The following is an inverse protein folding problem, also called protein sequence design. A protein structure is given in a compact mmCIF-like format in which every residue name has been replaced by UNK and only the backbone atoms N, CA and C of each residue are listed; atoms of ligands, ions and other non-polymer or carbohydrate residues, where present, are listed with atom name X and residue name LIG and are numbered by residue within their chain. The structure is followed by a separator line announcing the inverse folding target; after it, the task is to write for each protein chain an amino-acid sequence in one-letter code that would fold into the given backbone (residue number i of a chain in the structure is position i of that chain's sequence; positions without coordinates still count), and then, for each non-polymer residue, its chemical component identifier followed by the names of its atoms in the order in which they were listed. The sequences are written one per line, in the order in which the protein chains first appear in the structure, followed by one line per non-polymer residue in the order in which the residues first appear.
data_IF_970904161522
#
_entry.id   IF_970904161522
#
_cell.length_a   1.000
_cell.length_b   1.000
_cell.length_c   1.000
_cell.angle_alpha   90.00
_cell.angle_beta   90.00
_cell.angle_gamma   90.00
#
_symmetry.space_group_name_H-M   'P 1'
#
loop_
_entity.id
_entity.type
_entity.pdbx_description
1 polymer ?
#
# COMPACT_ATOMS: atom_id res chain seq x y z
N UNK A 1 16.09 45.18 49.62
CA UNK A 1 16.88 45.40 50.18
C UNK A 1 17.75 43.64 50.00
N UNK A 2 18.35 43.43 49.42
CA UNK A 2 19.08 42.05 49.20
C UNK A 2 19.53 41.86 50.35
N UNK A 3 19.51 40.13 50.55
CA UNK A 3 20.40 39.28 51.14
C UNK A 3 20.60 37.76 50.25
N UNK A 4 21.48 37.85 49.81
CA UNK A 4 21.98 36.43 48.66
C UNK A 4 22.42 35.57 50.02
N UNK A 5 21.95 34.65 50.15
CA UNK A 5 22.95 33.10 51.03
C UNK A 5 23.09 32.05 49.92
N UNK A 6 24.27 31.90 49.83
CA UNK A 6 24.98 30.86 49.54
C UNK A 6 24.61 29.37 49.83
N UNK A 7 24.59 28.29 49.09
CA UNK A 7 24.71 27.05 49.27
C UNK A 7 25.36 26.55 50.18
N UNK A 8 24.96 25.56 51.09
CA UNK A 8 25.73 24.21 51.52
C UNK A 8 24.98 23.00 51.08
N UNK A 9 26.74 22.09 50.55
CA UNK A 9 26.72 20.95 50.35
C UNK A 9 25.91 19.86 51.14
N UNK A 10 25.45 18.90 50.68
CA UNK A 10 25.01 17.87 51.01
C UNK A 10 26.20 16.62 51.17
N UNK A 11 26.38 16.15 52.63
CA UNK A 11 27.22 14.77 52.34
C UNK A 11 26.00 13.43 52.52
N UNK A 12 26.41 12.32 52.21
CA UNK A 12 25.68 11.42 51.31
C UNK A 12 25.22 10.25 52.41
N UNK A 13 23.76 9.52 52.50
CA UNK A 13 23.93 7.84 52.54
C UNK A 13 22.70 7.92 53.76
N UNK A 14 21.70 6.97 53.50
CA UNK A 14 20.89 5.88 53.96
C UNK A 14 19.78 6.47 55.06
N UNK A 15 18.16 6.15 54.44
CA UNK A 15 17.46 5.27 54.95
C UNK A 15 16.41 5.79 55.70
N UNK A 16 14.85 5.95 55.74
CA UNK A 16 13.73 5.34 54.90
C UNK A 16 12.69 5.80 54.47
N UNK A 17 11.62 5.46 54.16
CA UNK A 17 10.50 6.58 53.69
C UNK A 17 9.70 7.00 54.33
N UNK A 18 8.42 7.96 54.55
CA UNK A 18 7.74 8.12 54.98
C UNK A 18 6.28 7.75 54.60
N UNK A 19 5.73 7.49 55.33
CA UNK A 19 4.32 6.91 55.40
C UNK A 19 3.31 8.38 55.00
N UNK A 20 2.68 7.91 53.89
CA UNK A 20 1.48 9.05 53.18
C UNK A 20 0.24 9.24 54.32
N UNK A 21 0.34 10.14 54.75
CA UNK A 21 -1.13 10.72 55.69
C UNK A 21 -1.28 11.97 54.77
N UNK A 22 -2.66 11.97 54.26
CA UNK A 22 -3.68 13.44 54.42
C UNK A 22 -3.43 14.57 53.03
N UNK A 23 -4.37 14.35 52.43
CA UNK A 23 -5.25 15.29 51.73
C UNK A 23 -4.64 16.11 51.00
N UNK A 24 -4.87 16.44 49.58
CA UNK A 24 -6.02 17.47 48.99
C UNK A 24 -5.03 18.30 47.95
N UNK A 25 -5.53 17.92 47.05
CA UNK A 25 -5.19 19.34 46.07
C UNK A 25 -3.88 20.31 45.60
N UNK A 26 -2.98 19.60 44.54
CA UNK A 26 -2.50 20.54 43.81
C UNK A 26 -1.36 20.14 43.69
N UNK A 27 -1.32 18.98 42.51
CA UNK A 27 0.40 18.48 41.74
C UNK A 27 0.44 17.54 40.78
N UNK A 28 -0.58 17.51 40.00
CA UNK A 28 -1.05 16.46 38.92
C UNK A 28 -0.08 17.01 37.52
N UNK A 29 0.09 18.04 37.38
CA UNK A 29 0.73 18.62 36.22
C UNK A 29 2.12 18.62 36.01
N UNK A 30 3.09 18.13 36.43
CA UNK A 30 4.88 18.00 36.12
C UNK A 30 5.43 16.61 36.43
N UNK A 31 4.52 15.74 36.45
CA UNK A 31 4.87 14.70 36.24
C UNK A 31 4.80 14.01 34.84
N UNK A 32 4.42 14.99 34.01
CA UNK A 32 4.40 14.75 32.73
C UNK A 32 5.29 14.96 31.58
N UNK A 33 6.41 15.85 32.16
CA UNK A 33 7.15 15.49 30.89
C UNK A 33 9.25 15.54 31.38
N UNK A 34 9.47 14.96 32.82
CA UNK A 34 10.47 14.65 32.81
C UNK A 34 10.62 13.39 32.81
N UNK A 35 9.98 12.39 32.68
CA UNK A 35 10.14 10.66 32.00
C UNK A 35 10.43 10.74 30.60
N UNK A 36 9.92 11.67 29.42
CA UNK A 36 10.18 11.30 28.22
C UNK A 36 11.35 11.31 27.59
N UNK A 37 12.16 12.28 28.34
CA UNK A 37 13.27 12.24 27.93
C UNK A 37 14.44 11.71 28.31
N UNK A 38 13.93 10.50 29.11
CA UNK A 38 15.32 9.91 29.78
C UNK A 38 15.38 8.36 28.88
N UNK A 39 14.34 7.90 28.53
CA UNK A 39 14.52 6.61 27.50
C UNK A 39 14.28 6.57 26.41
N UNK A 40 14.87 7.54 25.52
CA UNK A 40 15.20 7.57 24.05
C UNK A 40 16.80 6.73 23.57
N UNK A 41 17.37 7.22 24.64
CA UNK A 41 18.77 6.60 25.22
C UNK A 41 18.92 5.25 25.02
N UNK A 42 17.88 4.35 25.58
CA UNK A 42 18.27 2.90 25.99
C UNK A 42 17.92 2.34 25.12
N UNK A 43 17.29 2.47 24.18
CA UNK A 43 16.43 1.73 22.66
C UNK A 43 17.05 1.10 21.71
N UNK A 44 18.08 2.15 21.95
CA UNK A 44 19.03 2.21 20.25
C UNK A 44 20.11 0.79 20.48
N UNK A 45 20.05 0.26 21.45
CA UNK A 45 21.27 -1.32 21.62
C UNK A 45 20.64 -2.51 21.83
N UNK A 46 18.83 -2.23 21.18
CA UNK A 46 18.29 -3.63 21.27
C UNK A 46 17.31 -3.85 19.86
N UNK A 47 18.20 -3.73 19.14
CA UNK A 47 17.99 -4.68 17.77
C UNK A 47 18.57 -5.87 18.18
N UNK A 48 18.01 -7.05 17.92
CA UNK A 48 18.17 -8.43 17.63
C UNK A 48 17.57 -9.45 18.74
N UNK A 49 16.54 -8.97 18.99
CA UNK A 49 15.36 -10.42 19.49
C UNK A 49 13.79 -9.86 18.95
N UNK A 50 12.96 -10.69 18.03
CA UNK A 50 12.27 -10.11 17.86
C UNK A 50 11.17 -11.04 19.05
N UNK A 51 10.69 -9.88 19.63
CA UNK A 51 9.61 -10.61 20.11
C UNK A 51 7.73 -10.19 19.53
N UNK A 52 7.68 -11.48 18.71
CA UNK A 52 6.69 -11.52 17.74
C UNK A 52 5.16 -12.03 18.52
N UNK A 53 5.14 -11.37 20.15
CA UNK A 53 3.75 -11.75 20.61
C UNK A 53 3.41 -10.10 21.21
N UNK A 54 2.93 -9.23 20.67
CA UNK A 54 1.52 -8.36 20.93
C UNK A 54 0.55 -9.08 21.61
N UNK A 55 -0.02 -8.57 22.02
CA UNK A 55 -2.04 -9.64 22.53
C UNK A 55 -2.32 -10.03 21.53
N UNK A 56 -2.51 -11.62 20.72
CA UNK A 56 -3.07 -11.60 19.89
C UNK A 56 -4.86 -11.86 20.06
N UNK A 57 -5.24 -11.00 18.99
CA UNK A 57 -6.56 -10.92 19.05
C UNK A 57 -7.03 -12.13 18.12
N UNK A 58 -7.76 -12.79 19.18
CA UNK A 58 -8.41 -14.19 18.65
C UNK A 58 -9.66 -13.93 17.39
N UNK A 59 -10.46 -13.11 18.01
CA UNK A 59 -11.85 -12.77 17.17
C UNK A 59 -11.71 -11.01 16.87
N UNK A 60 -11.58 -10.99 15.38
CA UNK A 60 -11.48 -9.01 15.01
C UNK A 60 -12.76 -8.97 14.39
N UNK A 61 -13.05 -7.92 14.23
CA UNK A 61 -13.85 -7.39 13.45
C UNK A 61 -13.35 -5.98 12.19
N UNK A 62 -13.28 -5.84 10.98
CA UNK A 62 -12.55 -4.79 10.60
C UNK A 62 -14.08 -4.16 9.92
N UNK A 63 -13.69 -2.93 10.07
CA UNK A 63 -14.60 -2.44 8.81
C UNK A 63 -13.97 -1.47 7.89
N UNK A 64 -14.65 -1.94 6.38
CA UNK A 64 -14.30 -1.17 5.23
C UNK A 64 -15.28 -0.60 4.94
N UNK A 65 -14.82 0.61 3.64
CA UNK A 65 -16.11 0.63 2.59
C UNK A 65 -15.21 0.52 1.40
N UNK A 66 -16.48 0.23 0.30
CA UNK A 66 -15.94 0.31 -1.12
C UNK A 66 -15.22 1.11 -1.71
N UNK A 67 -13.79 1.29 -2.18
CA UNK A 67 -12.78 2.42 -2.35
C UNK A 67 -13.94 3.40 -3.34
N UNK A 68 -13.79 4.36 -3.09
CA UNK A 68 -14.26 5.71 -4.00
C UNK A 68 -13.11 6.09 -5.55
N UNK A 69 -12.20 5.93 -4.48
CA UNK A 69 -10.57 6.39 -4.95
C UNK A 69 -9.32 5.42 -4.84
N UNK A 70 -8.53 5.93 -5.61
CA UNK A 70 -7.30 5.07 -5.19
C UNK A 70 -6.72 5.18 -3.46
N UNK A 71 -6.93 6.13 -2.90
CA UNK A 71 -6.48 6.36 -1.91
C UNK A 71 -6.90 5.23 -0.55
N UNK A 72 -8.67 5.19 -0.81
CA UNK A 72 -9.25 4.25 -0.27
C UNK A 72 -8.57 2.92 -0.07
N UNK A 73 -8.77 2.59 -1.63
CA UNK A 73 -7.84 1.01 -2.20
C UNK A 73 -6.83 1.04 -1.10
N UNK A 74 -5.92 2.21 -1.16
CA UNK A 74 -4.32 1.65 -0.59
C UNK A 74 -4.49 1.87 0.93
N UNK A 75 -5.94 2.56 1.36
CA UNK A 75 -6.30 2.15 2.61
C UNK A 75 -6.82 1.26 3.15
N UNK A 76 -7.57 0.43 2.57
CA UNK A 76 -8.22 -0.51 2.38
C UNK A 76 -7.24 -1.70 2.33
N UNK A 77 -6.27 -1.90 1.68
CA UNK A 77 -5.13 -2.28 1.53
C UNK A 77 -4.14 -3.04 3.18
N UNK A 78 -3.55 -1.57 3.45
CA UNK A 78 -3.42 -1.29 5.29
C UNK A 78 -4.07 -1.66 6.13
N UNK A 79 -5.77 -1.33 5.97
CA UNK A 79 -6.15 -1.94 7.13
C UNK A 79 -6.13 -3.62 6.98
N UNK A 80 -6.62 -4.25 6.03
CA UNK A 80 -6.67 -5.51 5.70
C UNK A 80 -5.12 -6.01 6.53
N UNK A 81 -4.19 -5.84 5.86
CA UNK A 81 -2.92 -6.08 6.16
C UNK A 81 -2.73 -6.27 7.61
N UNK A 82 -3.06 -5.04 8.14
CA UNK A 82 -3.26 -4.71 9.83
C UNK A 82 -3.85 -5.94 10.62
N UNK A 83 -5.05 -5.99 9.93
CA UNK A 83 -5.97 -6.49 11.00
C UNK A 83 -5.82 -7.91 10.60
N UNK A 84 -5.47 -8.36 9.69
CA UNK A 84 -5.08 -9.70 9.75
C UNK A 84 -3.48 -10.14 10.23
N UNK A 85 -2.91 -9.06 10.25
CA UNK A 85 -1.88 -9.70 11.40
C UNK A 85 -1.51 -9.62 12.96
N UNK A 86 -2.64 -8.77 12.98
CA UNK A 86 -3.20 -8.82 14.55
C UNK A 86 -4.00 -9.74 14.75
N UNK A 87 -4.99 -10.36 14.06
CA UNK A 87 -5.96 -11.43 14.58
C UNK A 87 -5.33 -12.87 14.29
N UNK A 88 -5.55 -13.72 15.37
CA UNK A 88 -4.54 -14.91 15.26
C UNK A 88 -6.33 -16.31 14.80
N UNK A 89 -7.41 -16.08 15.09
CA UNK A 89 -8.47 -17.07 14.54
C UNK A 89 -8.99 -16.70 13.26
N UNK A 90 -10.43 -15.70 13.81
CA UNK A 90 -11.38 -14.96 12.90
C UNK A 90 -11.28 -13.91 12.78
N UNK A 91 -11.15 -13.21 11.47
CA UNK A 91 -11.54 -11.92 10.64
C UNK A 91 -12.68 -11.84 9.74
N UNK A 92 -13.58 -11.25 10.83
CA UNK A 92 -14.78 -10.59 10.51
C UNK A 92 -14.79 -9.12 10.01
N UNK A 93 -14.81 -9.19 8.06
CA UNK A 93 -14.68 -7.80 7.82
C UNK A 93 -15.92 -7.11 6.84
N UNK A 94 -16.75 -6.42 7.76
CA UNK A 94 -17.88 -5.62 7.17
C UNK A 94 -17.44 -5.10 6.25
N UNK A 95 -17.98 -4.92 5.26
CA UNK A 95 -17.94 -3.90 4.16
C UNK A 95 -19.44 -3.29 3.31
N UNK A 96 -18.93 -1.53 3.57
CA UNK A 96 -20.34 -0.81 3.08
C UNK A 96 -20.00 -0.58 2.26
N UNK A 97 -20.86 0.32 1.61
CA UNK A 97 -20.82 1.06 0.02
C UNK A 97 -22.64 1.54 -0.08
N UNK A 98 -22.34 2.58 -1.40
CA UNK A 98 -23.38 3.19 -1.60
C UNK A 98 -24.75 2.33 -2.31
N UNK A 99 -24.27 1.12 -3.39
CA UNK A 99 -25.79 0.26 -4.03
C UNK A 99 -24.89 -1.55 -3.40
N UNK A 100 -25.66 -2.06 -3.62
CA UNK A 100 -25.47 -3.36 -3.29
C UNK A 100 -24.41 -3.92 -4.52
N UNK A 101 -24.21 -3.53 -6.17
CA UNK A 101 -23.92 -3.88 -6.82
C UNK A 101 -22.47 -3.69 -6.52
N UNK A 102 -21.93 -2.42 -6.32
CA UNK A 102 -20.47 -2.07 -5.74
C UNK A 102 -20.10 -2.99 -4.73
N UNK A 103 -21.02 -3.38 -4.05
CA UNK A 103 -20.13 -3.61 -2.51
C UNK A 103 -20.26 -5.67 -3.03
N UNK A 104 -21.30 -6.10 -3.91
CA UNK A 104 -20.83 -7.40 -4.43
C UNK A 104 -19.19 -7.79 -5.45
N UNK A 105 -19.36 -6.61 -6.23
CA UNK A 105 -18.10 -6.53 -6.99
C UNK A 105 -16.90 -6.58 -6.03
N UNK A 106 -16.93 -5.75 -5.36
CA UNK A 106 -15.72 -5.68 -4.19
C UNK A 106 -15.50 -6.54 -3.31
N UNK A 107 -16.31 -7.14 -2.63
CA UNK A 107 -16.44 -8.35 -1.98
C UNK A 107 -15.71 -9.44 -2.85
N UNK A 108 -15.78 -9.84 -4.30
CA UNK A 108 -15.60 -10.51 -4.74
C UNK A 108 -13.91 -10.33 -4.87
N UNK A 109 -13.12 -9.31 -5.22
CA UNK A 109 -12.06 -9.05 -5.14
C UNK A 109 -11.28 -8.94 -3.85
N UNK A 110 -11.91 -8.86 -2.83
CA UNK A 110 -11.85 -8.60 -1.55
C UNK A 110 -11.61 -10.38 -0.74
N UNK A 111 -11.64 -11.19 -1.33
CA UNK A 111 -11.62 -12.84 -0.60
C UNK A 111 -9.88 -13.07 -1.56
N UNK A 112 -10.04 -12.34 -2.68
CA UNK A 112 -8.43 -13.00 -3.39
C UNK A 112 -7.74 -12.12 -2.98
N UNK A 113 -7.72 -10.73 -2.65
CA UNK A 113 -6.97 -10.02 -1.53
C UNK A 113 -6.81 -10.74 -0.02
N UNK A 114 -7.57 -10.91 0.46
CA UNK A 114 -7.41 -11.52 1.96
C UNK A 114 -7.26 -12.79 2.00
N UNK A 115 -7.03 -13.71 1.37
CA UNK A 115 -6.26 -14.95 0.93
C UNK A 115 -4.71 -14.91 0.42
N UNK A 116 -4.59 -14.08 -0.18
CA UNK A 116 -2.94 -13.50 -0.57
C UNK A 116 -2.49 -12.77 1.14
N UNK A 117 -3.04 -12.04 1.40
CA UNK A 117 -1.95 -11.46 2.46
C UNK A 117 -2.23 -12.39 3.42
N UNK A 118 -3.00 -13.46 3.87
CA UNK A 118 -3.12 -14.29 4.97
C UNK A 118 -2.28 -15.33 4.09
N UNK A 119 -1.70 -15.78 2.93
CA UNK A 119 -0.42 -16.92 2.74
C UNK A 119 0.86 -15.79 2.69
N UNK A 120 0.75 -14.08 2.73
CA UNK A 120 2.18 -13.44 3.25
C UNK A 120 2.22 -13.29 4.15
N UNK A 121 1.25 -13.43 5.66
CA UNK A 121 1.76 -13.29 6.52
C UNK A 121 1.97 -14.82 7.59
N UNK A 122 1.92 -15.68 6.54
CA UNK A 122 1.94 -17.18 7.48
C UNK A 122 0.64 -17.87 7.90
N UNK A 123 -0.21 -17.21 7.53
CA UNK A 123 -1.63 -17.61 8.11
C UNK A 123 -2.58 -18.41 7.38
N UNK A 124 -2.46 -19.66 7.07
CA UNK A 124 -3.31 -20.22 5.94
C UNK A 124 -4.27 -20.63 6.42
N UNK A 125 -4.65 -20.86 7.63
CA UNK A 125 -5.93 -21.32 8.48
C UNK A 125 -6.91 -20.17 8.69
N UNK A 126 -6.19 -18.43 8.36
CA UNK A 126 -6.49 -17.56 9.08
C UNK A 126 -8.62 -17.77 9.06
N UNK A 127 -9.28 -17.63 9.48
CA UNK A 127 -10.69 -17.74 9.27
C UNK A 127 -11.30 -16.54 8.90
N UNK A 128 -11.25 -15.96 7.73
CA UNK A 128 -11.70 -14.94 7.17
C UNK A 128 -13.16 -14.64 6.47
N UNK A 129 -14.12 -13.97 6.84
CA UNK A 129 -16.12 -13.81 6.82
C UNK A 129 -15.85 -12.66 6.33
N UNK A 130 -16.45 -12.14 4.96
CA UNK A 130 -16.60 -11.36 4.82
C UNK A 130 -18.43 -10.82 4.35
N UNK A 131 -18.64 -9.83 4.97
CA UNK A 131 -19.88 -9.43 5.64
C UNK A 131 -20.90 -8.31 4.70
N UNK A 132 -21.07 -8.15 3.50
CA UNK A 132 -21.68 -6.71 3.10
C UNK A 132 -23.07 -6.31 3.76
N UNK A 133 -22.63 -5.31 3.98
CA UNK A 133 -24.10 -4.52 4.55
C UNK A 133 -25.19 -4.66 3.53
N UNK A 134 -26.24 -4.36 3.99
CA UNK A 134 -27.50 -4.15 3.23
C UNK A 134 -27.70 -5.31 1.95
N UNK A 135 -26.54 -6.51 2.01
CA UNK A 135 -26.76 -7.30 0.59
C UNK A 135 -28.14 -8.16 0.74
N UNK A 136 -28.65 -7.96 1.77
CA UNK A 136 -29.62 -9.42 2.04
C UNK A 136 -30.28 -9.09 3.57
N UNK A 137 -31.72 -9.37 3.31
CA UNK A 137 -32.17 -9.38 4.91
C UNK A 137 -32.10 -10.15 6.10
N UNK A 138 -31.17 -11.17 5.43
CA UNK A 138 -30.36 -12.11 6.34
C UNK A 138 -29.17 -11.71 6.47
N UNK A 139 -28.81 -10.91 5.89
CA UNK A 139 -26.76 -10.17 5.99
C UNK A 139 -26.71 -9.64 7.68
N UNK A 140 -26.28 -10.10 8.12
CA UNK A 140 -25.82 -9.42 9.54
C UNK A 140 -25.66 -7.91 9.52
N UNK A 141 -26.02 -7.24 10.21
CA UNK A 141 -25.45 -5.39 10.49
C UNK A 141 -24.18 -5.40 10.89
N UNK A 142 -23.56 -4.09 11.05
CA UNK A 142 -22.92 -3.58 11.45
C UNK A 142 -23.01 -3.77 13.20
N UNK A 143 -24.00 -3.35 13.53
CA UNK A 143 -24.36 -3.55 15.14
C UNK A 143 -24.54 -4.64 15.27
N UNK A 144 -25.14 -5.69 14.74
CA UNK A 144 -25.61 -6.97 14.93
C UNK A 144 -23.59 -7.80 15.57
N UNK A 145 -22.80 -7.51 13.99
CA UNK A 145 -21.79 -8.41 14.09
C UNK A 145 -20.51 -7.52 15.84
N UNK A 146 -20.75 -6.61 16.44
CA UNK A 146 -20.22 -5.77 17.08
C UNK A 146 -20.97 -6.10 18.63
N UNK A 147 -21.91 -6.90 18.16
CA UNK A 147 -22.69 -7.91 19.45
C UNK A 147 -22.01 -9.00 19.60
N UNK A 148 -21.55 -9.83 19.11
CA UNK A 148 -20.84 -11.06 18.96
C UNK A 148 -20.33 -11.55 20.38
N UNK A 149 -20.40 -12.63 21.14
CA UNK A 149 -20.19 -12.54 22.28
C UNK A 149 -18.28 -13.12 22.14
N UNK A 150 -18.18 -14.00 21.20
CA UNK A 150 -16.60 -13.84 20.96
C UNK A 150 -15.74 -12.80 20.28
N UNK A 151 -16.31 -11.68 19.91
CA UNK A 151 -15.88 -10.64 19.68
C UNK A 151 -14.41 -9.98 20.43
N UNK A 152 -13.56 -9.78 20.23
CA UNK A 152 -12.16 -9.03 21.43
C UNK A 152 -11.94 -7.65 20.87
N UNK A 153 -11.62 -7.91 19.47
CA UNK A 153 -11.34 -6.09 18.92
C UNK A 153 -12.02 -5.70 17.37
N UNK A 154 -12.28 -4.37 17.81
CA UNK A 154 -12.59 -3.60 16.34
C UNK A 154 -11.58 -3.03 15.78
N UNK A 155 -11.11 -3.11 14.35
CA UNK A 155 -10.06 -2.13 13.63
C UNK A 155 -10.48 -1.72 13.06
N UNK A 156 -10.27 -0.18 12.56
CA UNK A 156 -10.74 0.95 12.31
C UNK A 156 -9.65 1.56 11.16
N UNK A 157 -10.21 2.49 10.30
CA UNK A 157 -9.14 3.90 10.18
C UNK A 157 -8.94 5.02 11.20
N UNK A 158 -11.08 5.27 11.88
CA UNK A 158 -10.58 6.15 12.78
C UNK A 158 -9.82 6.33 14.13
N UNK A 159 -9.31 7.35 14.34
CA UNK A 159 -8.34 7.58 15.81
C UNK A 159 -9.20 7.86 16.58
N UNK A 160 -10.54 8.27 16.71
CA UNK A 160 -11.17 8.56 17.43
C UNK A 160 -12.79 8.26 17.47
N UNK A 161 -12.71 6.71 17.64
CA UNK A 161 -13.96 6.14 17.67
C UNK A 161 -14.43 6.29 19.35
N UNK A 162 -15.90 6.50 19.45
CA UNK A 162 -16.26 6.50 21.14
C UNK A 162 -15.99 5.01 21.53
N UNK A 163 -14.99 4.21 21.56
CA UNK A 163 -15.24 3.14 22.28
C UNK A 163 -15.93 3.15 23.30
N UNK A 164 -16.41 3.89 24.36
CA UNK A 164 -17.27 3.41 25.33
C UNK A 164 -18.88 3.71 25.08
N UNK A 165 -19.43 4.05 23.65
CA UNK A 165 -20.47 4.28 23.36
C UNK A 165 -20.12 2.40 22.55
N UNK A 166 -19.65 2.20 21.82
CA UNK A 166 -19.47 1.09 21.42
C UNK A 166 -19.96 -0.38 22.66
N UNK A 167 -19.11 -0.05 23.46
CA UNK A 167 -19.15 -1.18 25.12
C UNK A 167 -20.39 -0.47 25.58
N UNK A 168 -21.09 0.12 25.32
CA UNK A 168 -21.91 0.58 25.89
C UNK A 168 -23.29 -0.22 25.89
N UNK A 169 -23.40 -0.39 24.67
CA UNK A 169 -24.03 -1.13 24.02
C UNK A 169 -24.55 -3.30 24.17
N UNK A 170 -23.17 -3.29 23.75
CA UNK A 170 -22.16 -5.00 24.72
C UNK A 170 -22.62 -5.06 25.96
N UNK A 171 -22.63 -4.13 26.94
CA UNK A 171 -22.75 -4.01 28.60
C UNK A 171 -24.70 -4.26 28.67
N UNK A 172 -25.59 -3.09 27.97
CA UNK A 172 -26.73 -3.33 28.20
C UNK A 172 -27.93 -4.17 27.74
N UNK A 173 -27.28 -4.55 26.43
CA UNK A 173 -27.74 -6.30 25.67
C UNK A 173 -27.65 -7.43 26.72
N UNK A 174 -26.50 -7.39 26.75
CA UNK A 174 -26.24 -9.01 27.08
C UNK A 174 -25.29 -9.20 28.30
N UNK A 175 -24.92 -8.04 29.03
CA UNK A 175 -23.20 -8.40 29.95
C UNK A 175 -21.87 -8.67 29.57
N UNK A 176 -22.19 -8.71 28.11
CA UNK A 176 -20.32 -8.69 27.15
C UNK A 176 -19.67 -8.27 27.74
N UNK A 177 -18.36 -9.02 27.46
CA UNK A 177 -17.01 -8.25 27.70
C UNK A 177 -16.95 -7.39 26.54
N UNK A 178 -16.12 -6.56 26.96
CA UNK A 178 -15.64 -4.74 26.38
C UNK A 178 -14.39 -5.32 25.33
N UNK A 179 -15.00 -5.19 24.16
CA UNK A 179 -14.33 -5.06 22.72
C UNK A 179 -13.10 -3.58 22.95
N UNK A 180 -12.15 -4.24 22.48
CA UNK A 180 -10.89 -3.25 22.20
C UNK A 180 -10.71 -2.57 21.11
N UNK A 181 -10.72 -1.26 20.46
CA UNK A 181 -10.35 -0.53 19.73
C UNK A 181 -9.41 -0.11 19.29
N UNK A 182 -8.58 -1.14 18.20
CA UNK A 182 -7.08 -0.90 17.36
C UNK A 182 -7.56 -0.13 16.12
N UNK A 183 -7.18 1.43 16.29
CA UNK A 183 -7.23 2.36 15.13
C UNK A 183 -5.86 2.56 14.32
N UNK A 184 -6.02 2.24 12.95
CA UNK A 184 -4.98 2.04 11.84
C UNK A 184 -4.80 3.14 11.46
N UNK A 185 -5.18 4.45 12.05
CA UNK A 185 -5.12 5.41 11.09
C UNK A 185 -3.46 5.99 11.13
N UNK A 186 -2.59 5.37 12.00
CA UNK A 186 -1.03 5.70 11.87
C UNK A 186 -0.17 4.57 10.79
N UNK A 187 -1.12 3.71 10.28
CA UNK A 187 -0.19 2.51 9.50
C UNK A 187 -0.99 3.23 8.26
N UNK A 188 -1.70 3.64 7.96
CA UNK A 188 -2.48 4.56 6.84
C UNK A 188 -1.85 5.73 6.64
N UNK A 189 -1.29 6.66 7.35
CA UNK A 189 -0.83 8.07 7.18
C UNK A 189 0.23 7.33 7.06
N UNK A 190 0.91 6.59 7.80
CA UNK A 190 2.48 6.68 7.17
C UNK A 190 2.67 6.40 5.60
N UNK A 191 1.63 5.05 5.35
CA UNK A 191 1.55 4.79 4.26
C UNK A 191 1.64 5.51 2.91
N UNK A 192 0.16 6.55 3.10
CA UNK A 192 -0.14 7.85 2.14
C UNK A 192 0.76 9.11 2.23
N UNK A 193 2.17 9.35 3.57
CA UNK A 193 2.43 10.37 3.91
C UNK A 193 3.62 11.15 2.73
N UNK A 194 3.82 10.54 1.50
CA UNK A 194 4.25 10.97 0.76
C UNK A 194 3.34 11.75 -0.12
N UNK A 195 3.70 12.67 -0.79
CA UNK A 195 3.04 13.77 -1.76
C UNK A 195 3.21 12.89 -3.01
N UNK A 196 2.16 12.11 -3.05
CA UNK A 196 2.25 11.25 -4.72
C UNK A 196 1.43 11.40 -5.31
N UNK A 197 1.59 11.49 -6.58
CA UNK A 197 0.63 11.50 -7.80
C UNK A 197 0.15 10.20 -8.49
N UNK A 198 -0.80 9.94 -8.24
CA UNK A 198 -1.22 8.28 -8.08
C UNK A 198 -1.79 8.14 -10.03
N UNK A 199 -1.45 7.23 -10.47
CA UNK A 199 -1.25 7.06 -12.04
C UNK A 199 -2.92 6.99 -11.99
N UNK A 200 -3.57 6.18 -11.37
CA UNK A 200 -5.15 6.02 -11.97
C UNK A 200 -6.09 6.95 -11.20
N UNK A 201 -5.25 8.30 -10.62
CA UNK A 201 -6.21 9.11 -11.03
C UNK A 201 -7.02 9.99 -11.82
N UNK A 202 -7.97 10.15 -11.82
CA UNK A 202 -8.92 10.26 -13.44
C UNK A 202 -8.12 12.04 -13.84
N UNK A 203 -7.31 12.66 -12.70
CA UNK A 203 -7.26 14.16 -13.17
C UNK A 203 -5.89 13.95 -12.57
N UNK A 204 -4.56 13.47 -12.53
CA UNK A 204 -3.64 12.69 -12.64
C UNK A 204 -3.05 13.46 -13.83
N UNK A 205 -2.01 14.50 -13.76
CA UNK A 205 -1.05 15.32 -14.11
C UNK A 205 -0.40 14.15 -15.32
N UNK A 206 -0.21 14.29 -16.63
CA UNK A 206 0.38 12.76 -17.34
C UNK A 206 1.46 13.80 -18.19
N UNK A 207 1.59 14.94 -17.91
CA UNK A 207 2.97 15.47 -18.50
C UNK A 207 3.98 14.94 -18.76
N UNK A 208 4.85 14.70 -19.89
CA UNK A 208 5.62 13.75 -20.07
C UNK A 208 7.47 14.56 -19.28
N UNK A 209 7.77 13.91 -18.88
CA UNK A 209 9.12 13.92 -18.15
C UNK A 209 10.15 13.63 -19.06
N UNK A 210 11.72 14.03 -18.97
CA UNK A 210 12.27 14.14 -19.68
C UNK A 210 13.26 12.89 -18.77
N UNK A 211 13.47 12.56 -17.91
CA UNK A 211 13.92 11.27 -16.63
C UNK A 211 12.74 11.06 -15.93
N UNK A 212 12.53 9.62 -15.66
CA UNK A 212 11.54 9.00 -14.79
C UNK A 212 12.68 7.88 -14.41
N UNK A 213 12.58 7.94 -13.19
CA UNK A 213 12.93 7.10 -12.28
C UNK A 213 12.25 5.98 -11.74
N UNK A 214 12.81 4.47 -12.26
CA UNK A 214 11.48 3.62 -11.57
C UNK A 214 12.20 2.67 -10.25
N UNK A 215 11.78 2.80 -9.43
CA UNK A 215 12.35 1.68 -7.74
C UNK A 215 11.57 0.26 -7.73
N UNK A 216 12.24 -1.03 -7.88
CA UNK A 216 12.18 -2.12 -7.67
C UNK A 216 13.22 -2.62 -7.34
N UNK A 217 13.19 -4.07 -6.70
CA UNK A 217 14.43 -4.73 -6.90
C UNK A 217 14.56 -5.84 -7.79
N UNK A 218 13.63 -5.86 -8.78
CA UNK A 218 13.68 -6.90 -10.21
C UNK A 218 14.26 -8.44 -9.61
N UNK A 219 14.01 -8.85 -9.06
CA UNK A 219 14.85 -10.04 -8.94
C UNK A 219 13.93 -11.23 -9.29
N UNK A 220 12.49 -11.23 -9.09
CA UNK A 220 11.82 -12.12 -10.30
C UNK A 220 10.60 -10.78 -11.30
N UNK A 221 11.50 -10.86 -12.22
CA UNK A 221 9.79 -10.14 -13.49
C UNK A 221 8.66 -10.57 -13.47
N UNK A 222 7.69 -10.64 -12.41
CA UNK A 222 6.43 -11.06 -12.68
C UNK A 222 5.24 -9.90 -13.20
N UNK A 223 3.93 -9.51 -13.02
CA UNK A 223 3.28 -9.12 -13.92
C UNK A 223 3.09 -7.74 -13.79
N UNK A 224 3.43 -7.33 -11.92
CA UNK A 224 3.89 -6.13 -11.28
C UNK A 224 5.01 -5.23 -12.06
N UNK A 225 5.96 -5.92 -11.74
CA UNK A 225 7.18 -5.06 -12.98
C UNK A 225 6.88 -5.15 -14.34
N UNK A 226 6.14 -5.68 -15.26
CA UNK A 226 5.72 -4.94 -16.22
C UNK A 226 4.59 -4.32 -16.52
N UNK A 227 3.80 -3.92 -15.43
CA UNK A 227 3.03 -3.15 -15.76
C UNK A 227 3.48 -1.46 -15.04
N UNK A 228 4.82 -1.54 -14.61
CA UNK A 228 5.56 -1.10 -13.45
C UNK A 228 6.42 0.02 -15.20
N UNK A 229 7.28 -1.00 -15.91
CA UNK A 229 7.67 -0.24 -16.79
C UNK A 229 6.95 -0.41 -17.76
N UNK A 230 5.81 -0.52 -17.96
CA UNK A 230 4.33 -0.18 -19.28
C UNK A 230 4.56 1.18 -18.74
N UNK A 231 4.11 1.45 -17.50
CA UNK A 231 3.82 3.25 -17.06
C UNK A 231 4.26 3.61 -17.29
N UNK A 232 5.84 3.19 -17.53
CA UNK A 232 7.00 4.37 -17.07
C UNK A 232 7.39 4.63 -18.15
N UNK A 233 7.29 4.11 -19.84
CA UNK A 233 7.62 4.14 -20.51
C UNK A 233 6.52 4.92 -21.58
N UNK A 234 6.42 6.26 -21.94
CA UNK A 234 5.59 6.52 -22.88
C UNK A 234 5.62 6.08 -24.00
N UNK A 235 5.13 5.58 -24.69
CA UNK A 235 5.05 5.10 -25.96
C UNK A 235 4.85 6.29 -26.91
N UNK A 236 5.42 6.85 -27.93
CA UNK A 236 5.16 7.71 -28.86
C UNK A 236 5.01 7.14 -30.35
N UNK A 237 3.60 6.48 -30.61
CA UNK A 237 3.62 5.74 -31.53
C UNK A 237 3.55 6.80 -32.90
N UNK A 238 4.58 6.60 -33.65
CA UNK A 238 5.41 7.44 -34.94
C UNK A 238 4.32 6.78 -36.23
N UNK A 239 3.25 6.88 -36.68
CA UNK A 239 3.49 6.10 -38.19
C UNK A 239 4.79 5.91 -38.80
N UNK A 240 5.25 5.40 -39.45
CA UNK A 240 6.31 5.11 -40.48
C UNK A 240 5.76 4.47 -42.19
N UNK A 241 5.60 6.36 -42.58
CA UNK A 241 5.57 5.94 -43.80
C UNK A 241 6.74 6.19 -44.68
N UNK A 242 7.59 5.67 -44.42
CA UNK A 242 9.03 6.01 -45.35
C UNK A 242 9.88 4.36 -44.53
N UNK A 243 10.37 3.58 -45.22
CA UNK A 243 11.31 2.49 -44.30
C UNK A 243 12.83 2.88 -43.53
N UNK A 244 12.32 4.31 -42.62
CA UNK A 244 13.16 4.28 -42.04
C UNK A 244 12.49 4.92 -41.19
N UNK A 245 11.63 5.76 -41.06
CA UNK A 245 10.73 6.92 -39.96
C UNK A 245 11.37 7.64 -39.47
N UNK A 246 10.87 8.05 -37.82
CA UNK A 246 11.86 9.15 -37.66
C UNK A 246 13.29 9.04 -37.17
N UNK A 247 13.45 7.41 -36.81
CA UNK A 247 15.05 6.98 -36.79
C UNK A 247 16.31 8.07 -37.34
N UNK A 248 15.90 8.41 -38.48
CA UNK A 248 16.55 9.10 -39.39
C UNK A 248 17.05 10.42 -39.13
N UNK A 249 15.98 11.37 -37.86
CA UNK A 249 16.33 12.34 -37.72
C UNK A 249 16.20 12.76 -36.11
N UNK A 250 16.05 11.55 -34.84
CA UNK A 250 16.20 11.22 -33.90
C UNK A 250 17.33 11.99 -33.48
N UNK A 251 17.50 13.16 -32.55
CA UNK A 251 18.72 13.45 -31.61
C UNK A 251 19.43 12.42 -30.48
N UNK A 252 20.72 12.79 -29.90
CA UNK A 252 21.38 11.77 -29.19
C UNK A 252 20.57 12.09 -27.49
N UNK A 253 20.84 11.39 -26.66
CA UNK A 253 20.62 9.87 -26.95
C UNK A 253 19.95 9.24 -27.00
N UNK A 254 19.55 8.18 -28.37
CA UNK A 254 18.72 7.60 -28.51
C UNK A 254 19.04 5.66 -28.75
N UNK A 255 18.39 5.08 -28.59
CA UNK A 255 18.19 3.35 -28.47
C UNK A 255 17.38 3.10 -29.48
N UNK A 256 17.19 2.12 -30.24
CA UNK A 256 16.63 1.39 -31.25
C UNK A 256 16.81 -0.36 -30.86
N UNK A 257 15.63 -0.55 -30.47
CA UNK A 257 14.90 -1.76 -30.09
C UNK A 257 14.76 -2.53 -31.43
N UNK A 258 15.09 -3.97 -31.86
CA UNK A 258 14.60 -4.69 -33.27
C UNK A 258 14.33 -6.12 -33.12
N UNK A 259 14.08 -6.45 -33.39
CA UNK A 259 13.78 -8.00 -33.81
C UNK A 259 15.07 -8.79 -34.16
N UNK A 260 15.24 -10.00 -34.77
CA UNK A 260 15.97 -10.75 -35.06
C UNK A 260 16.08 -10.70 -36.62
N UNK A 261 14.99 -9.95 -37.21
CA UNK A 261 14.56 -9.74 -38.30
C UNK A 261 14.83 -8.55 -39.52
N UNK A 262 14.41 -7.89 -38.09
CA UNK A 262 14.71 -6.20 -38.84
C UNK A 262 15.93 -5.41 -37.82
N UNK A 263 17.26 -6.70 -37.37
CA UNK A 263 18.69 -6.15 -37.55
C UNK A 263 19.17 -5.59 -38.82
N UNK A 264 19.30 -6.21 -40.09
CA UNK A 264 19.49 -5.47 -41.36
C UNK A 264 19.40 -4.18 -41.51
N UNK A 265 17.93 -3.75 -41.31
CA UNK A 265 17.28 -2.16 -41.01
C UNK A 265 18.07 -1.77 -40.12
N UNK A 266 18.02 -2.08 -38.93
CA UNK A 266 18.68 -1.04 -37.79
C UNK A 266 19.87 -0.78 -38.29
N UNK A 267 20.87 -1.71 -39.08
CA UNK A 267 22.34 -1.57 -39.36
C UNK A 267 22.25 -0.18 -40.58
N UNK A 268 21.30 -0.40 -41.64
CA UNK A 268 21.25 0.18 -42.19
C UNK A 268 20.63 1.71 -42.27
N UNK A 269 20.28 2.21 -41.13
CA UNK A 269 19.55 3.19 -40.24
C UNK A 269 20.77 3.83 -39.94
N UNK A 270 21.58 2.97 -38.80
CA UNK A 270 23.17 3.67 -38.46
C UNK A 270 24.17 4.32 -39.65
N UNK A 271 24.22 3.54 -40.75
CA UNK A 271 24.98 3.95 -41.60
C UNK A 271 24.09 5.29 -42.36
N UNK A 272 23.04 5.61 -42.83
CA UNK A 272 22.28 6.38 -42.99
C UNK A 272 22.52 7.88 -42.10
N UNK A 273 22.48 7.06 -40.83
CA UNK A 273 22.73 8.20 -39.76
C UNK A 273 24.00 9.39 -39.68
N UNK A 274 25.05 8.39 -39.88
CA UNK A 274 26.81 8.61 -40.25
C UNK A 274 26.17 9.41 -41.44
N UNK A 275 26.05 9.17 -42.47
CA UNK A 275 26.31 9.87 -44.35
C UNK A 275 25.34 11.88 -43.74
N UNK A 276 24.71 10.82 -42.71
CA UNK A 276 23.86 12.84 -42.48
C UNK A 276 24.92 13.65 -41.02
N UNK A 277 25.63 13.21 -40.34
CA UNK A 277 26.53 13.59 -39.26
C UNK A 277 25.76 13.13 -37.78
N UNK A 278 24.92 12.24 -37.95
CA UNK A 278 23.74 12.21 -36.81
C UNK A 278 24.98 10.77 -36.07
N UNK A 279 25.17 10.88 -34.86
CA UNK A 279 25.30 9.96 -33.64
C UNK A 279 24.35 8.68 -34.38
N UNK A 280 25.50 7.33 -34.04
CA UNK A 280 24.93 5.87 -34.22
C UNK A 280 23.60 5.76 -32.83
N UNK A 281 22.58 5.22 -33.34
CA UNK A 281 21.79 4.52 -32.79
C UNK A 281 22.46 3.78 -31.54
N UNK A 282 22.27 3.20 -30.06
CA UNK A 282 22.08 1.96 -29.44
C UNK A 282 21.62 1.24 -29.82
N UNK A 283 21.35 -0.43 -30.73
CA UNK A 283 20.80 -0.84 -31.15
C UNK A 283 20.69 -2.19 -30.28
N UNK A 284 19.73 -2.66 -29.81
CA UNK A 284 19.39 -4.04 -29.31
C UNK A 284 18.48 -4.81 -29.83
N UNK A 285 18.96 -6.07 -29.82
CA UNK A 285 18.45 -6.92 -30.44
C UNK A 285 17.37 -8.00 -29.97
N UNK A 286 15.90 -8.01 -29.90
CA UNK A 286 15.38 -9.04 -29.22
C UNK A 286 15.14 -10.72 -30.04
N UNK A 287 15.38 -11.92 -29.85
CA UNK A 287 15.00 -12.67 -30.32
C UNK A 287 13.68 -13.39 -30.54
N UNK A 288 13.16 -13.67 -31.66
CA UNK A 288 12.14 -13.61 -32.10
C UNK A 288 11.70 -15.28 -31.45
N UNK A 289 10.97 -15.33 -30.80
CA UNK A 289 10.10 -16.84 -30.05
C UNK A 289 9.50 -17.66 -30.88
N UNK A 290 8.42 -16.78 -31.77
CA UNK A 290 7.61 -18.01 -32.74
C UNK A 290 8.29 -17.80 -34.32
N UNK A 291 8.25 -18.58 -35.47
CA UNK A 291 8.40 -19.42 -36.45
C UNK A 291 7.73 -18.00 -37.71
N UNK A 292 6.63 -17.47 -37.70
CA UNK A 292 6.23 -16.91 -38.75
C UNK A 292 6.54 -15.81 -38.70
N UNK A 293 6.43 -15.33 -39.99
CA UNK A 293 6.83 -13.62 -40.34
C UNK A 293 5.66 -12.78 -40.76
N UNK A 294 5.21 -12.60 -39.24
CA UNK A 294 4.35 -11.37 -39.24
C UNK A 294 4.44 -9.64 -39.77
N UNK A 295 5.43 -9.68 -40.36
CA UNK A 295 5.56 -8.75 -41.05
C UNK A 295 4.93 -7.52 -41.79
N UNK A 296 4.53 -5.87 -41.59
CA UNK A 296 3.03 -5.45 -41.99
C UNK A 296 3.37 -5.56 -43.67
N UNK A 297 4.66 -5.86 -44.34
CA UNK A 297 4.43 -6.16 -45.44
C UNK A 297 3.88 -7.25 -46.08
N UNK A 298 3.93 -8.47 -45.42
CA UNK A 298 3.45 -9.69 -45.47
C UNK A 298 2.06 -9.22 -45.32
N UNK A 299 1.26 -9.22 -44.48
CA UNK A 299 -0.24 -8.76 -43.69
C UNK A 299 -0.66 -7.73 -45.06
N UNK A 300 0.03 -6.81 -45.74
CA UNK A 300 -0.21 -5.72 -46.96
C UNK A 300 -0.51 -6.55 -47.86
N UNK A 301 0.64 -7.45 -48.36
CA UNK A 301 0.43 -8.62 -49.42
C UNK A 301 -0.86 -9.32 -49.57
N UNK A 302 -0.72 -10.00 -48.79
CA UNK A 302 -2.11 -10.79 -47.89
C UNK A 302 -3.45 -10.13 -48.09
N UNK A 303 -3.62 -8.91 -47.40
CA UNK A 303 -4.62 -8.26 -47.59
C UNK A 303 -4.97 -7.70 -49.42
N UNK A 304 -3.88 -6.93 -50.17
CA UNK A 304 -4.02 -7.10 -51.51
C UNK A 304 -4.45 -8.28 -52.20
N UNK A 305 -3.87 -9.02 -51.73
CA UNK A 305 -4.53 -10.73 -52.92
C UNK A 305 -5.88 -10.90 -52.38
N UNK A 306 -6.48 -10.85 -51.42
CA UNK A 306 -7.97 -10.93 -51.18
C UNK A 306 -8.43 -10.16 -51.28
N UNK A 307 -8.54 -9.36 -51.83
CA UNK A 307 -9.04 -8.00 -52.53
C UNK A 307 -9.15 -7.96 -54.11
N UNK A 308 -8.93 -8.93 -54.75
CA UNK A 308 -8.94 -9.61 -55.83
C UNK A 308 -9.64 -10.88 -56.20
N UNK A 309 -9.70 -11.36 -55.41
CA UNK A 309 -10.56 -12.25 -55.47
C UNK A 309 -12.80 -11.98 -55.56
#
# INVERSE_FOLDING_TARGET
MEKKLQLLKLPPGVVSPPVLSGAGTALAIVAGVAAIMGVSALHKRAAAVCDKNGPSVRVGLLRMHVPQNFRDLVKNDVLLEKAADLVSHTLLIFVSGRDKHEVVNYISELYGMAWDVACALDKPFLDIRVVGGGMSPDSKTWEELVLQPELNAVFGEDALVDVQRLNAQRFERDGLFAVTYHPLSMHVERRLAADVNYFENEHADLTPHELVVLGGTFDHLHNGHKKLLSLAIVVDIVTIKDPFGPAIVIPEPAAMVVSTETLPGAAKINSIRVERGLPKLHIFACRRTESSTLSSSCIREKIAASQHR
#
